data_IF_142093517517
#
_entry.id   IF_142093517517
#
_cell.length_a   1.000
_cell.length_b   1.000
_cell.length_c   1.000
_cell.angle_alpha   90.00
_cell.angle_beta   90.00
_cell.angle_gamma   90.00
#
_symmetry.space_group_name_H-M   'P 1'
#
loop_
_entity.id
_entity.type
_entity.pdbx_description
1 polymer ?
#
# COMPACT_ATOMS: atom_id res chain seq x y z
N UNK A 1 8.14 -29.48 44.93
CA UNK A 1 8.69 -28.99 43.79
C UNK A 1 7.27 -28.64 42.88
N UNK A 2 7.06 -27.60 42.78
CA UNK A 2 6.11 -27.31 41.39
C UNK A 2 6.42 -26.84 39.59
N UNK A 3 6.58 -27.58 39.26
CA UNK A 3 6.99 -27.63 37.61
C UNK A 3 6.29 -26.44 37.41
N UNK A 4 6.76 -25.38 36.85
CA UNK A 4 6.28 -24.06 36.29
C UNK A 4 6.48 -24.12 35.20
N UNK A 5 4.67 -23.82 34.60
CA UNK A 5 4.42 -24.19 33.32
C UNK A 5 5.11 -23.30 32.36
N UNK A 6 5.47 -23.61 31.90
CA UNK A 6 6.64 -22.59 31.03
C UNK A 6 5.39 -22.88 29.56
N UNK A 7 4.39 -21.74 29.92
CA UNK A 7 3.70 -21.70 29.03
C UNK A 7 4.33 -21.15 27.29
N UNK A 8 4.46 -21.88 26.41
CA UNK A 8 4.87 -21.73 24.97
C UNK A 8 4.28 -20.69 25.02
N UNK A 9 5.11 -19.09 24.76
CA UNK A 9 4.12 -17.77 23.92
C UNK A 9 4.26 -18.33 22.55
N UNK A 10 4.25 -18.55 22.09
CA UNK A 10 4.29 -18.31 21.00
C UNK A 10 3.44 -17.26 19.85
N UNK A 11 3.40 -16.75 19.01
CA UNK A 11 3.03 -15.50 18.54
C UNK A 11 1.79 -16.08 18.03
N UNK A 12 0.77 -15.37 18.24
CA UNK A 12 -0.43 -15.47 17.53
C UNK A 12 -0.63 -14.95 16.70
N UNK A 13 -1.26 -15.27 15.60
CA UNK A 13 -1.82 -14.74 14.00
C UNK A 13 -2.36 -13.40 14.33
N UNK A 14 -2.52 -12.15 13.95
CA UNK A 14 -3.42 -11.51 14.08
C UNK A 14 -4.87 -11.64 13.83
N UNK A 15 -6.07 -11.70 13.99
CA UNK A 15 -7.37 -11.73 13.98
C UNK A 15 -7.41 -11.25 12.07
N UNK A 16 -7.94 -11.81 11.51
CA UNK A 16 -8.34 -11.22 10.21
C UNK A 16 -7.23 -10.13 9.66
N UNK A 17 -6.14 -11.09 10.04
CA UNK A 17 -5.11 -10.20 9.13
C UNK A 17 -4.35 -11.86 8.38
N UNK A 18 -3.62 -12.19 7.22
CA UNK A 18 -3.05 -13.46 7.04
C UNK A 18 -1.67 -12.89 6.56
N UNK A 19 -0.87 -13.72 6.26
CA UNK A 19 0.35 -13.50 5.78
C UNK A 19 0.41 -13.13 4.74
N UNK A 20 -0.04 -13.08 3.79
CA UNK A 20 0.25 -12.79 2.55
C UNK A 20 -0.41 -10.98 2.40
N UNK A 21 -1.71 -10.63 3.05
CA UNK A 21 -1.48 -9.63 2.96
C UNK A 21 -0.80 -8.39 3.89
N UNK A 22 -0.52 -8.80 4.74
CA UNK A 22 0.80 -8.53 5.20
C UNK A 22 2.57 -8.60 4.61
N UNK A 23 2.42 -9.71 4.24
CA UNK A 23 4.04 -9.02 3.25
C UNK A 23 3.60 -8.70 2.26
N UNK A 24 2.74 -8.49 1.10
CA UNK A 24 1.81 -7.28 0.57
C UNK A 24 2.34 -6.54 0.77
N UNK A 25 1.87 -5.47 2.23
CA UNK A 25 2.11 -4.50 2.53
C UNK A 25 3.70 -3.96 3.01
N UNK A 26 4.92 -5.28 3.64
CA UNK A 26 5.90 -5.03 3.62
C UNK A 26 6.80 -4.98 2.64
N UNK A 27 6.27 -5.64 1.64
CA UNK A 27 7.01 -5.13 -0.08
C UNK A 27 6.60 -3.86 -0.64
N UNK A 28 5.25 -3.77 -0.51
CA UNK A 28 4.36 -2.60 -1.62
C UNK A 28 5.12 -1.28 -0.83
N UNK A 29 5.22 -1.28 0.38
CA UNK A 29 5.62 0.05 1.08
C UNK A 29 7.31 0.54 0.30
N UNK A 30 8.51 -0.06 0.44
CA UNK A 30 9.44 0.18 -0.35
C UNK A 30 9.49 0.51 -1.62
N UNK A 31 8.93 -0.48 -2.30
CA UNK A 31 8.35 -0.18 -3.72
C UNK A 31 8.09 1.71 -4.15
N UNK A 32 6.75 1.49 -3.56
CA UNK A 32 6.25 2.53 -3.58
C UNK A 32 7.15 4.04 -2.96
N UNK A 33 7.67 3.82 -2.49
CA UNK A 33 8.68 4.70 -1.40
C UNK A 33 9.70 5.01 -2.88
N UNK A 34 10.22 4.45 -3.81
CA UNK A 34 11.42 4.78 -4.23
C UNK A 34 10.53 4.91 -6.24
N UNK A 35 9.79 4.76 -6.82
CA UNK A 35 8.45 5.04 -7.34
C UNK A 35 8.16 6.03 -7.27
N UNK A 36 7.17 6.67 -5.92
CA UNK A 36 7.05 8.22 -5.76
C UNK A 36 8.42 9.27 -5.93
N UNK A 37 9.14 8.83 -5.75
CA UNK A 37 10.69 9.48 -5.68
C UNK A 37 10.54 10.17 -7.04
N UNK A 38 10.53 8.82 -7.95
CA UNK A 38 10.53 9.09 -9.22
C UNK A 38 9.89 10.04 -9.77
N UNK A 39 8.40 9.18 -9.41
CA UNK A 39 7.76 10.37 -10.06
C UNK A 39 7.46 11.80 -9.87
N UNK A 40 7.73 12.16 -8.29
CA UNK A 40 8.21 13.57 -8.23
C UNK A 40 9.08 14.06 -9.02
N UNK A 41 10.40 13.46 -9.08
CA UNK A 41 11.47 14.57 -10.08
C UNK A 41 11.09 14.24 -11.20
N UNK A 42 10.50 13.39 -12.07
CA UNK A 42 10.23 13.43 -13.09
C UNK A 42 9.58 13.93 -13.76
N UNK A 43 8.26 14.43 -12.60
CA UNK A 43 7.14 14.89 -13.05
C UNK A 43 6.54 16.62 -12.47
N UNK A 44 7.66 16.90 -11.44
CA UNK A 44 7.40 18.32 -10.92
C UNK A 44 8.78 18.64 -11.04
N UNK A 45 10.07 18.29 -11.24
CA UNK A 45 11.23 19.14 -10.95
C UNK A 45 11.91 18.99 -11.93
N UNK A 46 12.46 18.14 -13.13
CA UNK A 46 12.59 18.40 -14.50
C UNK A 46 11.85 18.76 -15.38
N UNK A 47 10.52 19.14 -15.38
CA UNK A 47 10.06 19.99 -16.81
C UNK A 47 9.90 21.14 -16.64
N UNK A 48 10.28 22.33 -16.83
CA UNK A 48 10.12 23.58 -17.18
C UNK A 48 8.66 23.70 -16.57
N UNK A 49 8.51 24.51 -15.08
CA UNK A 49 6.18 24.53 -15.03
C UNK A 49 6.19 23.20 -14.55
N UNK A 50 6.55 21.82 -14.73
CA UNK A 50 5.95 20.67 -13.71
C UNK A 50 5.00 20.36 -15.45
N UNK A 51 5.08 19.11 -15.33
CA UNK A 51 3.40 18.24 -16.28
C UNK A 51 2.14 18.62 -15.67
N UNK A 52 1.79 20.31 -16.02
CA UNK A 52 0.61 20.42 -15.47
C UNK A 52 -0.38 21.16 -16.75
N UNK A 53 0.14 21.06 -18.17
CA UNK A 53 -0.13 21.16 -18.84
C UNK A 53 -0.86 19.66 -19.73
N UNK A 54 -2.18 19.99 -20.57
CA UNK A 54 -2.81 18.57 -21.40
C UNK A 54 -1.74 18.09 -22.56
N UNK A 55 -1.08 19.09 -22.96
CA UNK A 55 -0.04 18.93 -24.07
C UNK A 55 1.36 18.05 -23.32
N UNK A 56 1.84 18.76 -22.22
CA UNK A 56 2.69 17.79 -21.42
C UNK A 56 2.45 16.38 -21.29
N UNK A 57 1.42 16.40 -20.44
CA UNK A 57 0.65 15.03 -20.12
C UNK A 57 0.93 14.16 -21.35
N UNK A 58 0.46 14.37 -22.33
CA UNK A 58 0.29 13.64 -23.54
C UNK A 58 1.38 13.19 -24.21
N UNK A 59 2.30 14.37 -24.20
CA UNK A 59 3.89 13.94 -24.48
C UNK A 59 4.63 13.05 -23.67
N UNK A 60 4.20 13.34 -22.27
CA UNK A 60 4.99 12.42 -21.34
C UNK A 60 4.65 10.67 -21.61
N UNK A 61 2.97 10.60 -21.83
CA UNK A 61 2.49 9.10 -22.15
C UNK A 61 2.47 9.20 -23.73
N UNK A 62 3.43 9.18 -24.25
CA UNK A 62 3.84 8.91 -25.67
C UNK A 62 5.11 8.09 -25.35
N UNK A 63 5.96 8.09 -24.27
CA UNK A 63 6.83 7.60 -23.90
C UNK A 63 6.47 5.67 -23.43
N UNK A 64 6.34 4.97 -24.46
CA UNK A 64 6.17 3.32 -24.35
C UNK A 64 6.18 2.44 -23.13
N UNK A 65 6.84 3.27 -22.14
CA UNK A 65 7.02 2.31 -20.71
C UNK A 65 6.29 3.37 -19.51
N UNK A 66 6.20 4.51 -20.10
CA UNK A 66 6.05 5.32 -18.71
C UNK A 66 4.35 5.17 -18.26
N UNK A 67 3.32 4.49 -19.33
CA UNK A 67 1.68 4.28 -19.23
C UNK A 67 1.88 2.61 -18.06
N UNK A 68 2.46 1.99 -18.21
CA UNK A 68 2.77 1.19 -17.62
C UNK A 68 3.58 1.31 -16.15
N UNK A 69 4.66 2.42 -15.93
CA UNK A 69 5.15 2.92 -14.86
C UNK A 69 3.82 3.32 -13.65
N UNK A 70 3.08 4.19 -14.79
CA UNK A 70 2.18 5.04 -13.68
C UNK A 70 1.26 3.92 -13.34
N UNK A 71 0.50 3.72 -14.25
CA UNK A 71 -0.43 2.16 -14.03
C UNK A 71 0.13 1.74 -12.67
N UNK A 72 1.35 0.74 -12.66
CA UNK A 72 2.00 0.09 -11.81
C UNK A 72 1.83 0.98 -10.19
N UNK A 73 2.61 2.04 -10.36
CA UNK A 73 2.54 2.76 -9.15
C UNK A 73 0.77 3.39 -8.74
N UNK A 74 0.43 3.29 -9.79
CA UNK A 74 -1.05 3.47 -9.14
C UNK A 74 -1.59 2.53 -8.65
N UNK A 75 -1.76 1.30 -8.73
CA UNK A 75 -2.26 0.28 -8.23
C UNK A 75 -1.78 -0.44 -7.08
N UNK A 76 -0.42 -0.08 -7.23
CA UNK A 76 0.29 -0.14 -5.67
C UNK A 76 0.12 0.86 -4.70
N UNK A 77 0.45 1.90 -4.70
CA UNK A 77 -0.28 3.09 -4.27
C UNK A 77 -1.62 2.73 -3.49
N UNK A 78 -2.80 2.34 -4.28
CA UNK A 78 -3.88 2.41 -4.36
C UNK A 78 -4.60 1.30 -3.25
N UNK A 79 -3.78 0.26 -3.32
CA UNK A 79 -4.12 -0.82 -3.15
C UNK A 79 -3.14 -1.14 -1.25
N UNK A 80 -1.70 -0.60 -1.21
CA UNK A 80 -1.44 -0.31 -0.54
C UNK A 80 -2.08 0.46 0.59
N UNK A 81 -2.33 1.34 0.34
CA UNK A 81 -2.84 1.83 1.10
C UNK A 81 -4.36 1.86 1.66
N UNK A 82 -5.24 1.36 0.96
CA UNK A 82 -6.35 0.38 1.06
C UNK A 82 -5.90 -0.62 2.23
N UNK A 83 -5.04 -1.27 1.83
CA UNK A 83 -4.68 -2.42 2.97
C UNK A 83 -4.33 -1.96 4.63
N UNK A 84 -3.66 -0.86 4.24
CA UNK A 84 -2.93 -0.09 5.14
C UNK A 84 -3.85 0.41 6.34
N UNK A 85 -4.79 1.12 5.46
CA UNK A 85 -6.12 1.88 6.15
C UNK A 85 -6.94 0.02 6.99
N UNK A 86 -7.32 -0.79 6.20
CA UNK A 86 -8.08 -1.85 6.82
C UNK A 86 -6.93 -2.49 7.97
N UNK A 87 -5.51 -2.39 8.36
CA UNK A 87 -5.04 -2.95 9.30
C UNK A 87 -4.89 -1.67 10.56
N UNK A 88 -5.15 -0.41 10.43
CA UNK A 88 -5.08 0.78 11.17
C UNK A 88 -6.27 0.97 12.21
N UNK A 89 -7.70 0.03 10.98
CA UNK A 89 -9.17 -0.10 11.39
C UNK A 89 -9.33 -1.20 12.39
N UNK A 90 -8.41 -2.28 12.09
CA UNK A 90 -8.68 -3.56 13.15
C UNK A 90 -7.90 -3.71 14.10
N UNK A 91 -6.83 -2.05 14.38
CA UNK A 91 -6.10 -2.27 15.42
C UNK A 91 -6.77 -1.40 16.55
N UNK A 92 -8.25 -1.20 16.37
CA UNK A 92 -9.97 0.04 17.13
C UNK A 92 -10.30 -1.31 17.66
N UNK A 93 -10.60 -2.57 17.51
CA UNK A 93 -11.25 -3.62 17.83
C UNK A 93 -12.78 -3.69 17.18
N UNK A 94 -12.96 -3.06 15.97
CA UNK A 94 -14.20 -2.88 15.48
C UNK A 94 -15.49 -3.93 15.33
N UNK A 95 -16.17 -3.14 15.42
CA UNK A 95 -17.66 -3.85 15.58
C UNK A 95 -17.75 -4.86 14.25
N UNK A 96 -18.39 -6.33 14.43
CA UNK A 96 -18.98 -7.03 13.54
C UNK A 96 -19.48 -6.38 12.21
N UNK A 97 -20.51 -5.01 12.30
CA UNK A 97 -20.31 -4.45 11.07
C UNK A 97 -19.76 -4.04 10.66
N UNK A 98 -18.56 -3.61 11.24
CA UNK A 98 -17.56 -2.77 10.43
C UNK A 98 -16.81 -3.77 10.18
N UNK A 99 -16.42 -4.56 10.61
CA UNK A 99 -15.82 -5.90 9.62
C UNK A 99 -16.23 -6.18 8.59
N UNK A 100 -17.99 -6.56 8.28
CA UNK A 100 -18.34 -6.70 7.35
C UNK A 100 -18.12 -5.69 5.60
N UNK A 101 -18.18 -4.56 6.63
CA UNK A 101 -17.63 -3.36 5.51
C UNK A 101 -16.36 -3.14 5.54
N UNK A 102 -15.16 -3.66 6.13
CA UNK A 102 -14.46 -4.00 5.46
C UNK A 102 -13.86 -5.03 4.60
N UNK A 103 -14.79 -6.30 4.87
CA UNK A 103 -14.95 -7.46 3.98
C UNK A 103 -15.10 -6.88 2.45
N UNK A 104 -15.95 -6.23 2.26
CA UNK A 104 -16.25 -5.61 1.17
C UNK A 104 -16.13 -4.87 0.50
N UNK A 105 -15.80 -3.88 0.92
CA UNK A 105 -15.36 -2.73 0.62
C UNK A 105 -13.33 -2.47 0.61
N UNK A 106 -12.82 -3.48 0.80
CA UNK A 106 -11.22 -4.08 0.80
C UNK A 106 -10.89 -5.10 0.46
#
# INVERSE_FOLDING_TARGET
MGQANVVSRGSQPKSNENFWLWFYKQVSGPVILILIIVHFVINHMIPEGALLTHDGVVDYYQIWFVPFMEAAFLILVVSHSLLGLRSIVLDFNPSRGTLRILDVGF
#
